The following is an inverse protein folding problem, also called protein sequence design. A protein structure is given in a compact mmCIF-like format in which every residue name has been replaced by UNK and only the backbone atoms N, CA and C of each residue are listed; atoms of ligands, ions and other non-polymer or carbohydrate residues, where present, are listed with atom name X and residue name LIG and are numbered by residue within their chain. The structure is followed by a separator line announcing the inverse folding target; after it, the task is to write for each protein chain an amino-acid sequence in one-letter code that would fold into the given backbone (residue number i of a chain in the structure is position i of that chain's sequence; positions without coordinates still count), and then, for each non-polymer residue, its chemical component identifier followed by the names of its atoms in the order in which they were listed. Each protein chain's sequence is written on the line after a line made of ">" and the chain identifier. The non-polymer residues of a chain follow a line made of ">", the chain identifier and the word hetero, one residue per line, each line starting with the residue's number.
data_IF_771829068718
#
_entry.id   IF_771829068718
#
_cell.length_a   1.000
_cell.length_b   1.000
_cell.length_c   1.000
_cell.angle_alpha   90.00
_cell.angle_beta   90.00
_cell.angle_gamma   90.00
#
_symmetry.space_group_name_H-M   'P 1'
#
loop_
_entity.id
_entity.type
_entity.pdbx_description
1 polymer ?
#
# COMPACT_ATOMS: atom_id res chain seq x y z
N UNK A 1 -27.43 14.52 -22.28
CA UNK A 1 -26.84 14.90 -20.21
C UNK A 1 -26.57 13.42 -20.22
N UNK A 2 -26.70 12.17 -21.16
CA UNK A 2 -26.22 11.05 -20.26
C UNK A 2 -24.77 10.43 -20.68
N UNK A 3 -23.94 11.15 -21.38
CA UNK A 3 -22.39 10.50 -21.36
C UNK A 3 -21.39 11.24 -20.35
N UNK A 4 -22.02 12.05 -19.24
CA UNK A 4 -21.57 12.42 -18.31
C UNK A 4 -21.87 11.05 -17.34
N UNK A 5 -23.08 10.86 -16.99
CA UNK A 5 -23.39 10.05 -15.94
C UNK A 5 -22.86 8.35 -16.43
N UNK A 6 -22.59 8.10 -17.82
CA UNK A 6 -21.56 7.11 -18.06
C UNK A 6 -20.26 6.84 -17.86
N UNK A 7 -19.54 8.36 -17.79
CA UNK A 7 -18.13 8.39 -17.39
C UNK A 7 -17.85 8.24 -15.66
N UNK A 8 -18.99 8.61 -15.00
CA UNK A 8 -18.87 8.71 -13.55
C UNK A 8 -19.56 7.01 -12.89
N UNK A 9 -19.95 6.40 -14.01
CA UNK A 9 -20.36 5.06 -13.20
C UNK A 9 -19.68 4.36 -13.68
N UNK A 10 -18.43 4.34 -14.87
CA UNK A 10 -17.18 3.44 -15.02
C UNK A 10 -16.14 3.51 -14.21
N UNK A 11 -15.94 5.05 -14.02
CA UNK A 11 -15.09 5.39 -12.71
C UNK A 11 -15.22 4.72 -11.25
N UNK A 12 -16.70 4.52 -11.33
CA UNK A 12 -17.07 3.98 -9.62
C UNK A 12 -16.95 2.61 -9.56
N UNK A 13 -17.04 1.70 -10.83
CA UNK A 13 -17.19 0.59 -11.06
C UNK A 13 -15.18 -0.13 -11.25
N UNK A 14 -14.64 0.41 -11.44
CA UNK A 14 -12.98 0.61 -11.19
C UNK A 14 -12.41 0.66 -10.40
N UNK A 15 -12.60 0.96 -9.75
CA UNK A 15 -12.56 0.69 -7.83
C UNK A 15 -12.62 -0.53 -7.58
N UNK A 16 -12.97 -1.46 -8.40
CA UNK A 16 -12.57 -2.93 -7.74
C UNK A 16 -10.75 -2.61 -7.15
N UNK A 17 -11.42 -2.41 -5.85
CA UNK A 17 -10.32 -3.12 -4.79
C UNK A 17 -9.61 -4.08 -5.61
N UNK A 18 -8.67 -3.78 -6.42
CA UNK A 18 -7.83 -5.10 -6.70
C UNK A 18 -6.78 -5.48 -5.31
N UNK A 19 -7.33 -6.89 -5.27
CA UNK A 19 -6.96 -7.12 -3.73
C UNK A 19 -5.09 -7.77 -4.10
N UNK A 20 -5.06 -6.66 -3.44
CA UNK A 20 -3.08 -6.20 -3.62
C UNK A 20 -2.80 -7.63 -2.99
N UNK A 21 -2.18 -8.65 -3.97
CA UNK A 21 -1.48 -9.66 -3.81
C UNK A 21 0.40 -9.66 -3.27
N UNK A 22 0.05 -9.80 -2.10
CA UNK A 22 1.35 -9.89 -1.02
C UNK A 22 2.53 -10.98 -0.85
N UNK A 23 3.17 -11.12 -2.02
CA UNK A 23 4.40 -12.60 -1.54
C UNK A 23 5.04 -11.83 -0.60
N UNK A 24 5.55 -13.37 0.09
CA UNK A 24 6.59 -13.37 1.66
C UNK A 24 7.51 -11.88 1.23
N UNK A 25 8.31 -12.03 0.20
CA UNK A 25 9.17 -11.18 0.00
C UNK A 25 8.98 -10.09 -0.05
N UNK A 26 7.57 -9.50 -0.45
CA UNK A 26 7.33 -7.97 -0.29
C UNK A 26 7.02 -7.62 1.20
N UNK A 27 6.41 -8.50 1.73
CA UNK A 27 6.06 -8.67 3.47
C UNK A 27 7.18 -8.48 3.94
N UNK A 28 8.16 -9.33 4.12
CA UNK A 28 9.53 -9.34 4.77
C UNK A 28 10.37 -7.53 4.33
N UNK A 29 10.12 -7.21 2.82
CA UNK A 29 10.43 -6.25 2.79
C UNK A 29 9.95 -4.73 3.51
N UNK A 30 8.56 -4.74 3.64
CA UNK A 30 8.15 -3.81 4.26
C UNK A 30 8.20 -3.89 5.54
N UNK A 31 8.22 -4.75 6.50
CA UNK A 31 8.60 -5.22 7.37
C UNK A 31 9.42 -4.63 8.12
N UNK A 32 10.56 -4.85 7.46
CA UNK A 32 12.25 -4.47 7.47
C UNK A 32 12.34 -3.10 7.39
N UNK A 33 12.25 -2.64 6.26
CA UNK A 33 12.04 -0.95 6.04
C UNK A 33 11.52 -0.44 7.18
N UNK A 34 10.11 -1.09 7.79
CA UNK A 34 9.23 -0.16 8.98
C UNK A 34 9.90 -0.28 10.17
N UNK A 35 11.01 -1.22 10.23
CA UNK A 35 12.16 -1.49 11.23
C UNK A 35 12.99 -0.63 11.53
N UNK A 36 13.78 -1.14 10.47
CA UNK A 36 14.83 0.45 10.12
C UNK A 36 14.47 1.53 10.42
N UNK A 37 13.25 1.88 10.08
CA UNK A 37 12.68 3.60 10.30
C UNK A 37 11.53 3.48 11.80
N UNK A 38 11.90 2.87 12.59
CA UNK A 38 11.22 2.96 13.71
C UNK A 38 10.90 4.05 14.82
N UNK A 39 12.19 4.56 14.12
CA UNK A 39 12.57 6.31 15.09
C UNK A 39 11.31 7.31 14.31
N UNK A 40 10.96 6.78 13.90
CA UNK A 40 10.00 7.82 12.79
C UNK A 40 8.49 7.50 13.20
N UNK A 41 8.12 6.32 13.48
CA UNK A 41 6.85 5.78 14.64
C UNK A 41 6.52 7.25 14.64
N UNK A 42 5.23 7.88 15.23
CA UNK A 42 4.34 8.62 15.57
C UNK A 42 4.00 7.84 17.01
N UNK A 43 3.68 8.80 17.81
CA UNK A 43 3.05 9.18 19.40
C UNK A 43 1.94 7.95 19.35
N UNK A 44 1.03 7.54 18.02
CA UNK A 44 0.16 6.56 17.86
C UNK A 44 0.55 5.33 17.56
N UNK A 45 1.91 4.92 17.65
CA UNK A 45 2.33 3.41 17.19
C UNK A 45 2.13 3.42 15.96
N UNK A 46 1.88 3.88 14.49
CA UNK A 46 1.66 4.10 13.23
C UNK A 46 2.43 5.18 12.69
N UNK A 47 3.23 4.73 11.93
CA UNK A 47 4.13 5.36 10.44
C UNK A 47 3.35 6.76 10.06
N UNK A 48 4.10 7.84 8.93
CA UNK A 48 3.33 8.41 8.48
C UNK A 48 3.46 8.24 7.13
N UNK A 49 2.40 8.74 6.24
CA UNK A 49 2.13 7.87 5.33
C UNK A 49 3.76 8.38 3.88
N UNK A 50 4.54 9.43 4.34
CA UNK A 50 6.30 9.33 4.33
C UNK A 50 6.85 8.56 4.21
N UNK A 51 6.52 7.49 5.18
CA UNK A 51 7.13 6.50 5.51
C UNK A 51 7.20 5.07 4.63
N UNK A 52 5.37 5.11 4.36
CA UNK A 52 5.03 4.32 3.54
C UNK A 52 4.76 4.37 2.31
N UNK A 53 5.20 5.61 1.70
CA UNK A 53 5.82 5.68 0.08
C UNK A 53 7.12 5.47 -0.01
N UNK A 54 8.05 5.57 0.87
CA UNK A 54 9.32 5.32 1.02
C UNK A 54 9.73 3.45 1.25
N UNK A 55 8.95 2.68 1.40
CA UNK A 55 9.09 1.55 1.67
C UNK A 55 8.21 1.00 0.29
N UNK A 56 7.53 1.84 -0.25
CA UNK A 56 7.14 1.41 -1.64
C UNK A 56 7.95 1.42 -2.66
N UNK A 57 9.10 2.12 -2.70
CA UNK A 57 10.02 2.03 -3.44
C UNK A 57 11.43 1.19 -3.04
N UNK A 58 11.58 0.74 -1.48
CA UNK A 58 12.24 -0.72 -1.50
C UNK A 58 11.33 -2.35 -1.77
N UNK A 59 10.40 -2.16 -1.60
CA UNK A 59 9.54 -2.88 -2.53
C UNK A 59 9.16 -3.58 -3.68
N UNK A 60 8.99 -2.25 -4.47
CA UNK A 60 8.92 -2.43 -6.06
C UNK A 60 9.92 -3.31 -6.47
N UNK A 61 11.55 -3.27 -6.60
CA UNK A 61 12.44 -4.37 -6.75
C UNK A 61 11.96 -5.78 -6.34
N UNK A 62 11.31 -5.90 -5.51
CA UNK A 62 10.57 -7.56 -5.23
C UNK A 62 9.62 -8.13 -5.27
N UNK A 63 8.71 -7.19 -6.37
CA UNK A 63 7.41 -7.67 -6.73
C UNK A 63 7.55 -8.67 -7.63
N UNK A 64 7.43 -9.54 -7.66
CA UNK A 64 7.31 -10.88 -8.52
C UNK A 64 5.90 -11.07 -9.29
N UNK A 65 4.65 -10.55 -8.79
CA UNK A 65 3.03 -10.62 -9.19
C UNK A 65 2.31 -9.46 -8.95
N UNK A 66 1.76 -8.92 -9.09
CA UNK A 66 0.29 -8.40 -9.29
C UNK A 66 0.71 -7.00 -9.34
N UNK A 67 -0.31 -6.09 -8.89
CA UNK A 67 -0.41 -4.69 -9.16
C UNK A 67 0.75 -4.16 -8.41
N UNK A 68 1.46 -2.71 -8.62
CA UNK A 68 2.53 -1.91 -8.20
C UNK A 68 1.69 -1.07 -6.90
N UNK A 69 2.49 -1.90 -5.88
CA UNK A 69 2.28 -1.35 -4.32
C UNK A 69 2.44 -0.07 -4.23
N UNK A 70 0.79 1.03 -3.71
CA UNK A 70 0.65 2.15 -3.42
C UNK A 70 1.01 2.16 -1.63
N UNK A 71 1.08 3.75 -1.12
CA UNK A 71 1.76 4.01 0.36
C UNK A 71 0.67 3.17 1.25
N UNK A 72 -0.55 3.29 0.55
CA UNK A 72 -2.02 3.17 1.52
C UNK A 72 -1.74 1.76 1.49
N UNK A 73 -2.03 0.87 0.82
CA UNK A 73 -1.61 -0.72 0.31
C UNK A 73 -0.72 -1.21 1.72
N UNK A 74 0.61 -0.26 1.66
CA UNK A 74 1.48 -0.73 2.57
C UNK A 74 0.89 -0.46 4.08
N UNK A 75 0.50 0.48 4.12
CA UNK A 75 0.17 1.17 5.12
C UNK A 75 -1.50 0.17 6.35
N UNK A 76 -2.29 -0.22 4.97
CA UNK A 76 -2.99 -1.21 5.22
C UNK A 76 -2.67 -2.40 5.66
N UNK A 77 -2.04 -2.85 4.99
CA UNK A 77 -1.44 -4.23 5.38
C UNK A 77 0.10 -4.64 6.61
N UNK A 78 0.38 -2.82 6.52
CA UNK A 78 1.29 -2.99 8.34
C UNK A 78 -0.11 -3.19 9.15
N UNK A 79 -0.67 -2.65 9.12
CA UNK A 79 -2.20 -2.51 10.03
C UNK A 79 -2.35 -3.83 10.62
N UNK A 80 -2.79 -4.59 9.45
CA UNK A 80 -3.04 -6.23 9.75
C UNK A 80 -1.95 -7.23 9.91
N UNK A 81 -0.65 -6.65 9.72
CA UNK A 81 0.38 -7.66 10.48
C UNK A 81 1.23 -7.05 11.72
N UNK A 82 0.60 -5.92 12.00
CA UNK A 82 0.96 -4.89 13.31
C UNK A 82 -0.17 -5.41 14.57
N UNK A 83 -1.27 -5.61 14.23
CA UNK A 83 -2.30 -5.73 15.36
C UNK A 83 -2.88 -7.30 15.97
#
# INVERSE_FOLDING_TARGET
>A
LTALAAHYTTVLVAQEKEKAFWTESEVTALVDYLHEHRSERAKGGNFKMVTFNGAVRDIAPKKTQGPQKTGKMCQTKWTSVSC
#
